data_IF_082771525114
#
_entry.id   IF_082771525114
#
_cell.length_a   1.000
_cell.length_b   1.000
_cell.length_c   1.000
_cell.angle_alpha   90.00
_cell.angle_beta   90.00
_cell.angle_gamma   90.00
#
_symmetry.space_group_name_H-M   'P 1'
#
loop_
_entity.id
_entity.type
_entity.pdbx_description
1 polymer ?
#
# COMPACT_ATOMS: atom_id res chain seq x y z
N UNK A 1 -17.11 -12.52 -13.23
CA UNK A 1 -18.04 -11.63 -12.95
C UNK A 1 -18.81 -11.04 -11.86
N UNK A 2 -19.92 -11.83 -11.83
CA UNK A 2 -21.02 -11.00 -11.06
C UNK A 2 -20.59 -11.48 -9.48
N UNK A 3 -19.78 -12.00 -8.88
CA UNK A 3 -19.43 -11.86 -7.43
C UNK A 3 -18.95 -10.45 -7.24
N UNK A 4 -17.95 -10.28 -8.38
CA UNK A 4 -17.05 -8.33 -8.00
C UNK A 4 -18.14 -7.41 -8.56
N UNK A 5 -18.87 -7.70 -9.14
CA UNK A 5 -20.13 -6.45 -9.18
C UNK A 5 -20.80 -6.15 -8.14
N UNK A 6 -21.26 -7.46 -7.68
CA UNK A 6 -22.34 -7.28 -6.19
C UNK A 6 -21.42 -6.63 -5.33
N UNK A 7 -20.11 -6.98 -4.95
CA UNK A 7 -19.02 -6.78 -4.08
C UNK A 7 -18.85 -4.53 -4.20
N UNK A 8 -18.37 -4.38 -5.26
CA UNK A 8 -18.42 -3.15 -5.52
C UNK A 8 -19.86 -2.20 -5.19
N UNK A 9 -20.82 -2.51 -5.53
CA UNK A 9 -22.16 -1.97 -5.26
C UNK A 9 -22.26 -2.10 -4.19
N UNK A 10 -22.36 -3.02 -3.51
CA UNK A 10 -22.12 -3.14 -1.90
C UNK A 10 -21.37 -1.98 -1.24
N UNK A 11 -20.22 -2.30 -1.39
CA UNK A 11 -19.06 -1.08 -0.46
C UNK A 11 -19.54 0.38 -0.88
N UNK A 12 -20.05 0.47 -2.27
CA UNK A 12 -20.42 2.11 -2.22
C UNK A 12 -22.05 2.45 -1.76
N UNK A 13 -22.93 1.08 -0.98
CA UNK A 13 -24.04 1.87 -0.45
C UNK A 13 -23.56 1.86 0.96
N UNK A 14 -22.23 1.38 1.55
CA UNK A 14 -21.90 1.84 3.06
C UNK A 14 -21.22 2.80 3.09
N UNK A 15 -20.84 3.80 1.91
CA UNK A 15 -19.90 4.68 1.82
C UNK A 15 -20.77 6.53 2.42
N UNK A 16 -22.34 5.65 2.21
CA UNK A 16 -23.80 6.76 3.37
C UNK A 16 -23.40 6.73 4.70
N UNK A 17 -22.89 5.83 5.23
CA UNK A 17 -22.28 5.50 6.66
C UNK A 17 -21.67 6.59 7.08
N UNK A 18 -20.56 6.16 6.39
CA UNK A 18 -18.97 7.13 6.53
C UNK A 18 -18.80 8.67 6.35
N UNK A 19 -19.85 9.15 5.42
CA UNK A 19 -20.86 10.37 5.18
C UNK A 19 -21.46 11.28 6.45
N UNK A 20 -21.85 10.34 6.92
CA UNK A 20 -22.66 11.05 8.60
C UNK A 20 -21.85 11.35 9.40
N UNK A 21 -20.63 11.32 9.53
CA UNK A 21 -19.71 11.20 10.69
C UNK A 21 -19.05 12.45 10.13
N UNK A 22 -18.62 13.00 8.99
CA UNK A 22 -17.94 14.03 8.82
C UNK A 22 -18.66 15.41 7.82
N UNK A 23 -19.93 15.76 9.16
CA UNK A 23 -20.77 16.42 8.50
C UNK A 23 -20.52 17.99 9.19
N UNK A 24 -19.03 18.29 9.87
CA UNK A 24 -19.02 18.89 10.64
C UNK A 24 -17.17 19.70 10.01
N UNK A 25 -16.91 20.98 10.20
CA UNK A 25 -16.52 21.49 8.53
C UNK A 25 -14.76 22.09 9.19
N UNK A 26 -14.50 20.28 9.22
CA UNK A 26 -13.08 20.29 8.58
C UNK A 26 -12.96 19.71 7.59
N UNK A 27 -11.77 20.49 6.88
CA UNK A 27 -11.00 20.08 5.74
C UNK A 27 -9.74 19.02 5.91
N UNK A 28 -9.21 18.54 4.95
CA UNK A 28 -8.68 17.82 4.74
C UNK A 28 -8.01 17.81 3.76
N UNK A 29 -6.30 17.74 3.39
CA UNK A 29 -5.03 18.26 2.25
C UNK A 29 -4.31 16.38 1.91
N UNK A 30 -4.82 16.55 0.83
CA UNK A 30 -4.34 15.50 -0.25
C UNK A 30 -4.02 15.58 -1.54
N UNK A 31 -3.23 14.17 -2.25
CA UNK A 31 -2.81 14.77 -3.81
C UNK A 31 -3.80 13.66 -3.94
N UNK A 32 -4.30 14.33 -5.17
CA UNK A 32 -5.01 13.53 -6.21
C UNK A 32 -5.13 13.49 -7.86
N UNK A 33 -5.78 12.83 -8.68
CA UNK A 33 -5.42 12.75 -9.97
C UNK A 33 -6.42 13.83 -10.54
N UNK A 34 -6.65 14.51 -11.14
CA UNK A 34 -8.13 15.28 -11.75
C UNK A 34 -8.00 14.79 -13.03
N UNK A 35 -9.44 14.44 -13.30
CA UNK A 35 -9.55 13.72 -14.42
C UNK A 35 -9.34 14.48 -16.22
N UNK A 36 -9.48 16.03 -15.62
CA UNK A 36 -9.52 16.93 -16.76
C UNK A 36 -9.82 16.33 -18.25
N UNK A 37 -8.72 15.88 -19.19
CA UNK A 37 -8.86 15.51 -20.54
C UNK A 37 -8.40 13.35 -20.63
N UNK A 38 -8.22 12.87 -19.67
CA UNK A 38 -7.54 11.54 -19.57
C UNK A 38 -9.23 10.99 -19.80
N UNK A 39 -8.84 10.07 -20.52
CA UNK A 39 -10.13 8.75 -20.69
C UNK A 39 -10.31 7.94 -19.48
N UNK A 40 -11.64 7.90 -20.02
CA UNK A 40 -11.99 6.80 -18.54
C UNK A 40 -10.56 5.84 -18.25
N UNK A 41 -10.41 5.46 -18.71
CA UNK A 41 -9.53 3.81 -18.59
C UNK A 41 -8.20 4.55 -18.27
N UNK A 42 -7.62 5.49 -18.15
CA UNK A 42 -5.91 6.09 -18.02
C UNK A 42 -6.28 7.39 -16.80
N UNK A 43 -7.80 7.40 -16.91
CA UNK A 43 -8.11 7.89 -15.35
C UNK A 43 -8.43 6.83 -14.39
N UNK A 44 -8.50 5.79 -14.72
CA UNK A 44 -8.58 4.76 -13.33
C UNK A 44 -7.49 4.58 -13.21
N UNK A 45 -6.70 4.14 -14.08
CA UNK A 45 -5.08 3.58 -14.41
C UNK A 45 -4.33 4.66 -13.17
N UNK A 46 -4.55 5.82 -13.75
CA UNK A 46 -3.12 7.20 -12.92
C UNK A 46 -4.60 7.58 -11.14
N UNK A 47 -5.49 7.27 -11.17
CA UNK A 47 -6.18 7.50 -9.91
C UNK A 47 -6.53 6.38 -8.85
N UNK A 48 -6.49 5.23 -9.41
CA UNK A 48 -6.66 4.08 -8.61
C UNK A 48 -5.70 3.79 -7.49
N UNK A 49 -4.17 4.69 -7.36
CA UNK A 49 -3.66 4.54 -6.72
C UNK A 49 -3.26 5.48 -5.42
N UNK A 50 -3.60 6.44 -5.99
CA UNK A 50 -4.21 7.83 -4.74
C UNK A 50 -5.19 7.38 -3.52
N UNK A 51 -6.45 6.77 -4.97
CA UNK A 51 -7.77 6.21 -3.89
C UNK A 51 -6.96 5.63 -2.67
N UNK A 52 -6.09 4.44 -2.47
CA UNK A 52 -5.37 3.88 -1.78
C UNK A 52 -4.98 4.65 -0.94
N UNK A 53 -4.34 5.57 -0.94
CA UNK A 53 -3.40 6.23 -0.28
C UNK A 53 -4.07 7.21 0.69
N UNK A 54 -5.16 8.04 -0.34
CA UNK A 54 -6.12 8.35 0.63
C UNK A 54 -7.11 7.92 1.52
N UNK A 55 -7.10 6.19 0.97
CA UNK A 55 -7.92 5.36 2.51
C UNK A 55 -6.70 5.19 4.00
N UNK A 56 -5.46 5.14 3.38
CA UNK A 56 -4.11 4.45 4.53
C UNK A 56 -4.22 5.86 5.40
N UNK A 57 -4.14 6.82 4.76
CA UNK A 57 -3.12 8.18 5.39
C UNK A 57 -4.47 9.02 6.05
N UNK A 58 -5.70 8.99 5.12
CA UNK A 58 -6.28 10.00 6.36
C UNK A 58 -7.80 9.32 6.59
N UNK A 59 -8.39 7.50 6.59
CA UNK A 59 -9.34 7.35 6.92
C UNK A 59 -9.00 6.42 8.30
N UNK A 60 -8.68 6.78 8.61
CA UNK A 60 -7.90 6.10 9.91
C UNK A 60 -8.87 5.90 11.08
N UNK A 61 -9.66 4.59 11.35
CA UNK A 61 -10.58 4.71 12.08
C UNK A 61 -10.21 3.07 13.49
N UNK A 62 -10.56 3.39 14.54
CA UNK A 62 -10.75 2.33 15.69
C UNK A 62 -10.90 0.73 15.14
N UNK A 63 -10.13 -0.35 15.39
CA UNK A 63 -10.05 -1.35 14.79
C UNK A 63 -11.66 -2.28 14.61
N UNK A 64 -12.21 -1.92 15.31
CA UNK A 64 -13.45 -2.43 15.53
C UNK A 64 -14.92 -1.51 14.74
N UNK A 65 -14.29 -0.41 14.88
CA UNK A 65 -15.40 0.57 14.26
C UNK A 65 -16.22 -0.07 12.97
N UNK A 66 -17.18 0.20 12.30
CA UNK A 66 -18.51 -0.28 11.15
C UNK A 66 -17.03 0.28 10.22
N UNK A 67 -17.01 1.56 10.35
CA UNK A 67 -16.16 2.70 9.47
C UNK A 67 -14.87 2.35 9.18
N UNK A 68 -14.02 1.81 10.15
CA UNK A 68 -12.67 0.36 9.99
C UNK A 68 -13.07 -0.50 8.83
N UNK A 69 -13.50 -1.52 9.17
CA UNK A 69 -14.63 -2.24 8.44
C UNK A 69 -14.91 -2.33 6.71
N UNK A 70 -15.51 -0.46 6.86
CA UNK A 70 -15.38 -0.27 5.62
C UNK A 70 -14.31 0.41 4.33
N UNK A 71 -13.91 0.96 5.50
CA UNK A 71 -11.91 1.37 4.48
C UNK A 71 -11.22 0.12 4.67
N UNK A 72 -11.26 -0.99 5.45
CA UNK A 72 -10.57 -2.52 5.06
C UNK A 72 -10.97 -2.86 3.71
N UNK A 73 -12.34 -2.93 3.65
CA UNK A 73 -13.06 -3.25 2.58
C UNK A 73 -12.95 -2.80 1.37
N UNK A 74 -12.82 -1.46 1.12
CA UNK A 74 -12.11 -0.72 -0.14
C UNK A 74 -11.04 -1.17 -0.21
N UNK A 75 -10.19 -0.94 0.61
CA UNK A 75 -8.93 -1.29 0.20
C UNK A 75 -7.84 -3.00 0.00
N UNK A 76 -9.11 -3.21 0.23
CA UNK A 76 -9.19 -4.98 -0.19
C UNK A 76 -9.46 -5.51 -1.50
N UNK A 77 -10.86 -4.66 -1.91
CA UNK A 77 -11.51 -4.78 -2.88
C UNK A 77 -9.92 -3.84 -3.93
N UNK A 78 -9.60 -2.89 -3.78
CA UNK A 78 -8.85 -2.04 -4.27
C UNK A 78 -7.20 -3.10 -4.50
N UNK A 79 -6.63 -3.85 -3.30
CA UNK A 79 -6.02 -4.95 -3.63
C UNK A 79 -6.04 -5.84 -4.74
N UNK A 80 -7.57 -6.45 -4.98
CA UNK A 80 -8.12 -7.57 -5.38
C UNK A 80 -7.91 -7.14 -6.89
N UNK A 81 -8.20 -6.20 -7.27
CA UNK A 81 -8.22 -5.62 -8.70
C UNK A 81 -6.69 -5.73 -9.13
N UNK A 82 -5.65 -5.26 -8.35
CA UNK A 82 -4.51 -5.45 -8.97
C UNK A 82 -3.98 -6.82 -8.88
N UNK A 83 -4.25 -7.16 -7.70
CA UNK A 83 -3.97 -8.89 -8.18
C UNK A 83 -4.60 -9.93 -8.93
N UNK A 84 -5.80 -9.41 -9.15
CA UNK A 84 -6.36 -10.31 -10.46
C UNK A 84 -5.87 -9.42 -11.71
N UNK A 85 -4.72 -8.55 -11.81
CA UNK A 85 -4.47 -7.74 -13.45
C UNK A 85 -5.33 -6.99 -13.54
N UNK A 86 -6.60 -6.68 -13.30
CA UNK A 86 -7.81 -6.32 -13.64
C UNK A 86 -7.40 -4.67 -14.53
N UNK A 87 -6.62 -4.15 -13.67
CA UNK A 87 -5.94 -2.72 -13.45
C UNK A 87 -4.24 -2.66 -13.76
N UNK A 88 -3.64 -2.42 -14.62
CA UNK A 88 -1.83 -2.71 -14.92
C UNK A 88 -2.14 -1.26 -13.72
N UNK A 89 -0.53 -1.51 -13.39
CA UNK A 89 0.23 -0.58 -12.80
C UNK A 89 0.60 0.26 -14.18
N UNK A 90 0.84 2.02 -13.39
CA UNK A 90 1.73 2.54 -14.40
C UNK A 90 3.19 2.16 -15.02
N UNK A 91 2.94 2.31 -16.25
CA UNK A 91 4.12 1.89 -16.62
C UNK A 91 5.56 2.31 -16.89
N UNK A 92 6.48 2.21 -15.84
CA UNK A 92 7.19 3.80 -15.60
C UNK A 92 8.30 4.01 -16.30
N UNK A 93 8.32 2.95 -17.17
CA UNK A 93 9.08 2.75 -18.40
C UNK A 93 9.13 2.64 -19.80
N UNK A 94 7.46 3.01 -19.95
CA UNK A 94 6.73 3.19 -21.00
C UNK A 94 5.93 4.32 -21.52
N UNK A 95 5.64 4.62 -20.15
CA UNK A 95 4.53 5.47 -19.36
C UNK A 95 4.92 6.93 -18.88
N UNK A 96 4.93 8.24 -19.17
CA UNK A 96 5.55 9.07 -17.74
C UNK A 96 4.51 8.98 -16.67
N UNK A 97 5.04 9.57 -15.56
CA UNK A 97 4.13 9.49 -14.58
C UNK A 97 3.13 10.53 -14.41
N UNK A 98 2.01 10.03 -14.11
CA UNK A 98 0.65 11.27 -14.74
C UNK A 98 1.03 12.22 -12.93
N UNK A 99 2.32 12.85 -13.07
CA UNK A 99 2.34 13.98 -12.19
C UNK A 99 1.62 15.16 -12.28
N UNK A 100 1.32 15.58 -13.96
CA UNK A 100 0.88 16.23 -14.52
C UNK A 100 -0.56 16.64 -14.36
N UNK A 101 -1.44 15.44 -14.19
CA UNK A 101 -2.95 15.22 -13.54
C UNK A 101 -2.51 15.25 -12.24
N UNK A 102 -1.73 15.29 -11.31
CA UNK A 102 -1.89 15.29 -9.49
C UNK A 102 -1.88 16.78 -9.66
N UNK A 103 -3.02 16.97 -8.28
CA UNK A 103 -3.58 18.30 -7.67
C UNK A 103 -3.46 18.02 -6.18
N UNK A 104 -3.38 19.09 -5.28
CA UNK A 104 -3.58 19.33 -4.03
C UNK A 104 -5.15 19.64 -4.01
N UNK A 105 -5.76 18.62 -3.26
CA UNK A 105 -6.72 19.10 -2.93
C UNK A 105 -6.63 19.60 -1.32
N UNK A 106 -7.86 20.36 -1.00
CA UNK A 106 -7.68 21.02 0.35
C UNK A 106 -9.53 20.94 0.34
N UNK A 107 -10.06 20.33 1.02
CA UNK A 107 -11.70 19.86 0.55
C UNK A 107 -12.46 19.22 1.79
N UNK A 108 -13.48 18.70 2.23
CA UNK A 108 -13.99 18.27 3.27
C UNK A 108 -13.59 16.27 3.65
N UNK A 109 -13.90 15.90 4.15
CA UNK A 109 -13.67 14.29 4.11
C UNK A 109 -14.26 13.68 3.44
N UNK A 110 -15.56 14.34 3.15
CA UNK A 110 -16.72 13.88 2.23
C UNK A 110 -16.57 14.05 0.43
N UNK A 111 -15.90 15.08 0.46
CA UNK A 111 -15.55 15.07 -0.94
C UNK A 111 -14.58 14.33 -1.33
N UNK A 112 -13.51 14.13 -0.37
CA UNK A 112 -12.37 13.41 -0.60
C UNK A 112 -12.89 11.79 -1.09
N UNK A 113 -13.61 11.55 -0.15
CA UNK A 113 -14.29 10.10 -0.61
C UNK A 113 -15.24 9.74 -1.65
N UNK A 114 -16.23 10.49 -2.18
CA UNK A 114 -16.68 11.23 -3.23
C UNK A 114 -15.81 10.87 -4.92
N UNK A 115 -14.39 11.36 -4.47
CA UNK A 115 -13.82 11.18 -5.75
C UNK A 115 -13.19 9.88 -5.51
N UNK A 116 -12.81 9.82 -4.65
CA UNK A 116 -12.69 7.92 -4.63
C UNK A 116 -13.75 7.10 -5.36
N UNK A 117 -14.59 7.07 -4.55
CA UNK A 117 -16.34 6.83 -4.98
C UNK A 117 -16.62 6.84 -6.85
N UNK A 118 -16.22 8.08 -7.61
CA UNK A 118 -16.12 8.30 -8.32
C UNK A 118 -15.24 7.55 -9.32
N UNK A 119 -14.01 7.48 -8.84
CA UNK A 119 -13.26 6.52 -9.79
C UNK A 119 -13.72 4.90 -10.02
N UNK A 120 -13.70 4.14 -8.67
CA UNK A 120 -14.49 2.98 -8.72
C UNK A 120 -15.83 3.11 -9.33
N UNK A 121 -16.41 3.79 -9.33
CA UNK A 121 -17.41 4.01 -10.38
C UNK A 121 -17.74 3.68 -11.42
N UNK A 122 -16.57 4.49 -11.70
CA UNK A 122 -15.97 4.65 -13.43
C UNK A 122 -15.18 3.29 -13.96
N UNK A 123 -14.37 2.85 -13.01
CA UNK A 123 -13.54 1.25 -13.27
C UNK A 123 -14.56 -0.04 -12.95
N UNK A 124 -16.02 -0.10 -12.32
CA UNK A 124 -16.99 -0.85 -12.65
C UNK A 124 -18.23 -0.45 -14.19
N UNK A 125 -18.69 0.91 -14.41
CA UNK A 125 -19.01 1.14 -15.74
C UNK A 125 -17.90 0.19 -16.87
N UNK A 126 -16.34 0.61 -16.55
CA UNK A 126 -15.78 0.27 -17.61
C UNK A 126 -15.69 -1.59 -17.77
N UNK A 127 -15.90 -2.29 -16.42
CA UNK A 127 -15.62 -3.73 -16.40
C UNK A 127 -17.15 -4.07 -16.61
N UNK A 128 -17.80 -3.50 -16.65
CA UNK A 128 -20.10 -3.97 -17.12
C UNK A 128 -19.87 -3.52 -18.77
N UNK A 129 -19.69 -2.14 -18.77
CA UNK A 129 -20.03 -2.02 -20.25
C UNK A 129 -19.54 -2.74 -21.50
N UNK A 130 -17.90 -3.04 -21.14
CA UNK A 130 -16.85 -3.36 -22.60
C UNK A 130 -16.92 -5.06 -22.46
N UNK A 131 -17.31 -5.68 -23.23
CA UNK A 131 -17.44 -7.17 -22.78
C UNK A 131 -16.48 -7.64 -24.34
N UNK A 132 -15.63 -6.58 -24.11
CA UNK A 132 -14.15 -6.66 -25.13
C UNK A 132 -12.57 -6.66 -24.02
N UNK A 133 -11.66 -6.86 -24.18
CA UNK A 133 -10.33 -6.11 -23.25
C UNK A 133 -9.91 -4.75 -23.21
N UNK A 134 -9.83 -3.87 -22.27
CA UNK A 134 -9.87 -2.62 -22.55
C UNK A 134 -8.51 -2.39 -23.18
N UNK A 135 -8.19 -1.60 -23.75
CA UNK A 135 -6.63 -1.17 -23.54
C UNK A 135 -6.41 -0.43 -22.90
N UNK A 136 -5.32 -0.31 -21.55
CA UNK A 136 -4.51 0.31 -21.02
C UNK A 136 -3.34 1.31 -21.20
N UNK A 137 -3.05 1.11 -22.41
CA UNK A 137 -1.94 1.91 -23.15
C UNK A 137 -2.37 3.25 -22.88
N UNK A 138 -1.41 4.02 -22.28
CA UNK A 138 -1.81 5.79 -21.38
C UNK A 138 -0.75 6.38 -21.60
N UNK A 139 0.72 5.94 -22.40
CA UNK A 139 1.85 6.45 -22.87
C UNK A 139 1.48 7.82 -23.44
N UNK A 140 0.85 7.98 -24.73
CA UNK A 140 0.22 9.32 -25.46
C UNK A 140 -0.38 10.17 -24.68
N UNK A 141 -1.79 9.90 -23.82
CA UNK A 141 -2.55 10.67 -23.27
C UNK A 141 -1.39 11.05 -21.72
N UNK A 142 -0.60 10.59 -20.65
CA UNK A 142 0.77 11.27 -20.10
C UNK A 142 1.40 12.09 -20.51
N UNK A 143 1.85 11.99 -21.62
CA UNK A 143 2.59 13.07 -22.39
C UNK A 143 2.06 14.41 -23.41
N UNK A 144 1.17 13.84 -23.75
CA UNK A 144 0.28 15.24 -24.91
C UNK A 144 0.20 16.45 -24.34
N UNK A 145 0.74 16.81 -22.59
CA UNK A 145 0.33 18.37 -22.56
C UNK A 145 1.70 18.99 -22.50
N UNK A 146 2.58 18.53 -23.22
CA UNK A 146 3.63 20.01 -23.20
C UNK A 146 3.47 20.66 -24.32
N UNK A 147 2.57 19.91 -25.20
CA UNK A 147 2.75 20.75 -26.77
C UNK A 147 1.07 21.74 -26.70
N UNK A 148 0.12 21.57 -25.99
CA UNK A 148 -1.24 22.61 -25.54
C UNK A 148 -0.77 23.67 -25.23
N UNK A 149 -0.11 24.20 -24.45
CA UNK A 149 -0.37 25.60 -24.02
C UNK A 149 0.88 26.49 -24.32
N UNK A 150 1.50 26.02 -25.78
CA UNK A 150 1.82 26.56 -26.06
C UNK A 150 1.95 27.37 -27.54
N UNK A 151 0.33 27.68 -27.41
CA UNK A 151 -0.30 28.22 -29.08
C UNK A 151 -1.45 29.08 -28.06
N UNK A 152 -1.64 30.08 -27.62
CA UNK A 152 -2.25 31.06 -27.44
C UNK A 152 -0.98 32.44 -28.15
N UNK A 153 -1.78 33.31 -28.85
CA UNK A 153 -0.61 34.85 -29.57
C UNK A 153 -0.69 35.71 -28.58
N UNK A 154 0.72 35.96 -28.12
CA UNK A 154 0.81 37.24 -27.12
C UNK A 154 0.12 38.59 -27.92
N UNK A 155 -0.44 39.95 -27.15
CA UNK A 155 -0.78 40.58 -27.27
C UNK A 155 0.61 41.70 -26.90
N UNK A 156 0.83 42.26 -28.02
CA UNK A 156 1.90 43.13 -27.88
C UNK A 156 1.56 44.22 -27.05
N UNK A 157 2.41 44.22 -25.62
CA UNK A 157 2.70 45.93 -25.46
C UNK A 157 4.05 45.94 -24.44
N UNK A 158 4.71 46.29 -24.81
CA UNK A 158 6.10 47.25 -24.26
C UNK A 158 7.49 46.65 -23.76
N UNK A 159 8.19 46.34 -24.78
CA UNK A 159 10.06 47.44 -23.98
C UNK A 159 10.74 47.36 -22.59
N UNK A 160 11.55 46.78 -22.27
CA UNK A 160 12.55 46.27 -23.18
C UNK A 160 13.97 45.90 -21.87
N UNK A 161 15.05 45.05 -22.16
CA UNK A 161 16.34 45.31 -21.30
C UNK A 161 16.53 43.81 -20.76
N UNK A 162 17.22 42.92 -22.02
CA UNK A 162 18.34 42.62 -21.91
C UNK A 162 18.92 42.24 -20.56
N UNK A 163 18.91 40.85 -19.74
CA UNK A 163 20.21 39.80 -19.38
C UNK A 163 20.02 38.69 -19.49
N UNK A 164 19.92 38.29 -21.03
CA UNK A 164 20.33 36.69 -21.42
C UNK A 164 21.60 36.62 -20.72
N UNK A 165 21.67 35.11 -20.70
CA UNK A 165 23.13 35.11 -19.69
C UNK A 165 23.30 34.91 -18.31
N UNK A 166 22.38 34.28 -17.95
CA UNK A 166 23.45 33.13 -16.18
C UNK A 166 22.37 32.16 -16.00
N UNK A 167 22.81 30.83 -15.81
CA UNK A 167 22.24 29.91 -14.99
C UNK A 167 21.51 28.72 -15.74
N UNK A 168 22.48 28.32 -16.81
CA UNK A 168 22.20 26.89 -16.75
C UNK A 168 23.52 25.88 -17.02
N UNK A 169 23.57 25.33 -15.77
CA UNK A 169 24.25 24.45 -15.01
C UNK A 169 24.39 24.30 -13.48
N UNK A 170 23.00 23.74 -12.89
CA UNK A 170 23.28 23.80 -11.25
C UNK A 170 21.85 22.52 -11.37
N UNK A 171 21.74 21.39 -12.06
CA UNK A 171 20.73 20.29 -12.00
C UNK A 171 21.39 19.00 -12.31
N UNK A 172 22.97 18.58 -13.05
CA UNK A 172 22.93 17.65 -13.41
C UNK A 172 23.98 16.82 -12.52
N UNK A 173 24.50 17.55 -11.18
CA UNK A 173 25.13 17.07 -9.93
C UNK A 173 24.27 16.60 -8.92
N UNK A 174 23.04 16.78 -8.65
CA UNK A 174 22.39 16.37 -7.47
C UNK A 174 21.72 15.12 -7.66
N UNK A 175 21.06 14.47 -8.71
CA UNK A 175 20.94 13.41 -8.76
C UNK A 175 22.14 12.31 -8.47
N UNK A 176 23.47 12.18 -8.65
CA UNK A 176 24.40 11.81 -8.30
C UNK A 176 24.01 10.81 -7.05
N UNK A 177 24.06 12.11 -6.68
CA UNK A 177 24.60 12.54 -4.75
C UNK A 177 23.60 11.97 -4.19
N UNK A 178 22.46 12.09 -4.33
CA UNK A 178 21.06 11.32 -3.84
C UNK A 178 20.71 9.66 -4.22
N UNK A 179 21.18 9.22 -4.85
CA UNK A 179 21.22 7.71 -5.62
C UNK A 179 22.59 6.99 -4.20
N UNK A 180 23.67 8.04 -4.86
CA UNK A 180 24.97 7.26 -3.75
C UNK A 180 24.41 7.40 -2.17
N UNK A 181 23.96 8.15 -1.37
CA UNK A 181 23.50 8.60 -0.48
C UNK A 181 22.32 7.43 -0.07
N UNK A 182 21.34 7.52 -0.90
CA UNK A 182 20.11 6.06 -0.97
C UNK A 182 21.10 4.52 -1.03
N UNK A 183 22.17 4.64 -1.55
CA UNK A 183 22.61 3.31 -1.69
C UNK A 183 23.38 2.47 -0.37
N UNK A 184 24.08 4.39 0.21
CA UNK A 184 24.96 3.76 1.86
C UNK A 184 23.36 3.71 2.69
N UNK A 185 22.44 4.25 3.05
CA UNK A 185 21.91 4.37 4.08
C UNK A 185 21.06 2.76 4.03
N UNK A 186 20.60 2.16 2.54
CA UNK A 186 20.26 1.01 2.53
C UNK A 186 20.72 0.02 2.72
N UNK A 187 22.59 -0.62 2.36
CA UNK A 187 23.61 -0.57 3.17
C UNK A 187 24.03 -1.12 4.35
N UNK A 188 23.73 -0.11 4.70
CA UNK A 188 23.66 0.03 6.28
C UNK A 188 22.54 -0.41 7.13
N UNK A 189 21.20 -0.04 7.08
CA UNK A 189 20.08 -0.61 7.49
C UNK A 189 20.33 -2.83 6.78
N UNK A 190 20.47 -2.40 5.59
CA UNK A 190 20.81 -4.54 5.25
C UNK A 190 21.90 -4.81 6.26
N UNK A 191 22.66 -4.49 6.71
CA UNK A 191 23.77 -4.77 7.27
C UNK A 191 23.44 -4.75 8.76
N UNK A 192 22.14 -3.72 9.37
CA UNK A 192 21.98 -4.25 10.91
C UNK A 192 20.75 -5.12 11.07
N UNK A 193 19.76 -5.44 9.90
CA UNK A 193 18.97 -6.51 9.90
C UNK A 193 20.02 -7.82 9.67
N UNK A 194 20.69 -8.14 9.09
CA UNK A 194 21.94 -9.06 8.79
C UNK A 194 22.18 -9.77 9.96
N UNK A 195 23.28 -8.26 10.90
CA UNK A 195 23.57 -8.45 12.42
C UNK A 195 22.73 -9.16 13.49
N UNK A 196 21.56 -8.18 13.40
CA UNK A 196 20.56 -8.60 14.19
C UNK A 196 19.87 -10.54 13.98
N UNK A 197 19.83 -10.65 12.85
CA UNK A 197 19.29 -12.01 12.02
C UNK A 197 19.89 -12.82 12.74
N UNK A 198 21.89 -12.60 12.42
CA UNK A 198 22.55 -13.37 13.07
C UNK A 198 22.66 -14.17 14.40
N UNK A 199 22.28 -12.44 15.44
CA UNK A 199 22.29 -12.22 16.72
C UNK A 199 21.29 -13.35 17.30
N UNK A 200 19.95 -13.46 16.36
CA UNK A 200 18.83 -13.92 16.89
C UNK A 200 19.08 -15.89 16.06
N UNK A 201 20.13 -15.73 15.96
CA UNK A 201 20.03 -17.23 15.45
C UNK A 201 20.95 -17.66 16.39
N UNK A 202 21.96 -16.82 16.86
CA UNK A 202 23.42 -17.33 17.93
C UNK A 202 22.15 -17.65 19.34
N UNK A 203 21.29 -16.48 19.83
CA UNK A 203 21.08 -16.44 20.48
C UNK A 203 19.56 -17.80 21.06
N UNK A 204 18.93 -18.34 19.40
CA UNK A 204 18.11 -19.14 19.39
C UNK A 204 19.00 -20.57 19.82
N UNK A 205 20.24 -20.77 19.04
CA UNK A 205 21.28 -21.57 19.09
C UNK A 205 21.90 -21.79 20.62
N UNK A 206 22.34 -20.89 21.08
CA UNK A 206 22.64 -21.25 23.07
C UNK A 206 21.24 -21.71 23.72
N UNK A 207 20.24 -20.76 23.33
CA UNK A 207 18.61 -21.23 23.74
C UNK A 207 18.56 -23.02 23.64
N UNK A 208 18.81 -23.57 22.51
CA UNK A 208 18.76 -24.79 22.22
C UNK A 208 19.28 -25.66 23.19
N UNK A 209 20.71 -25.06 22.88
CA UNK A 209 22.11 -25.60 23.64
C UNK A 209 21.64 -26.06 25.13
N UNK A 210 21.01 -24.70 25.31
CA UNK A 210 20.82 -24.63 27.20
C UNK A 210 19.44 -25.61 27.39
N UNK A 211 18.48 -25.73 26.27
CA UNK A 211 17.21 -26.45 26.76
C UNK A 211 17.65 -27.87 26.70
N UNK A 212 18.50 -28.26 25.39
CA UNK A 212 19.37 -29.52 25.36
C UNK A 212 19.55 -30.11 26.69
N UNK A 213 20.64 -29.30 27.47
CA UNK A 213 21.28 -29.60 28.66
C UNK A 213 20.17 -29.96 29.85
N UNK A 214 19.59 -29.03 29.60
CA UNK A 214 18.48 -28.98 30.80
C UNK A 214 17.09 -30.72 30.91
N UNK A 215 17.12 -30.76 29.68
CA UNK A 215 16.92 -32.04 29.37
C UNK A 215 17.15 -33.36 29.50
N UNK A 216 18.81 -33.48 29.74
CA UNK A 216 19.74 -34.85 29.65
C UNK A 216 19.88 -34.57 31.34
N UNK A 217 19.57 -33.35 32.23
CA UNK A 217 19.44 -33.46 33.74
C UNK A 217 18.40 -34.63 34.45
N UNK A 218 16.91 -33.52 33.32
CA UNK A 218 15.60 -33.86 33.94
C UNK A 218 15.33 -35.52 33.77
N UNK A 219 16.21 -36.05 32.55
CA UNK A 219 16.41 -37.74 32.36
C UNK A 219 17.26 -38.18 33.10
N UNK A 220 18.58 -37.79 34.03
CA UNK A 220 19.02 -38.29 35.15
C UNK A 220 18.45 -38.90 36.42
N UNK A 221 17.67 -37.47 36.73
CA UNK A 221 16.72 -37.76 37.75
C UNK A 221 15.94 -38.21 38.06
N UNK A 222 15.44 -38.73 36.97
CA UNK A 222 13.99 -39.52 36.51
C UNK A 222 14.53 -41.28 36.59
N UNK A 223 15.68 -41.17 36.14
CA UNK A 223 16.17 -42.73 36.05
C UNK A 223 16.33 -43.42 37.55
N UNK A 224 17.27 -41.96 38.41
CA UNK A 224 17.66 -42.59 39.69
C UNK A 224 16.93 -42.66 40.66
N UNK A 225 14.99 -42.03 40.39
CA UNK A 225 13.72 -42.48 40.89
C UNK A 225 13.39 -43.60 40.45
N UNK A 226 13.08 -44.67 39.70
CA UNK A 226 12.82 -45.78 39.19
C UNK A 226 13.55 -46.82 39.52
N UNK A 227 14.05 -46.93 40.51
CA UNK A 227 15.22 -47.91 41.36
C UNK A 227 14.67 -48.43 42.79
N UNK A 228 13.90 -48.17 43.68
CA UNK A 228 13.63 -48.61 44.94
C UNK A 228 11.81 -48.76 44.99
N UNK A 229 11.23 -49.81 44.72
CA UNK A 229 9.65 -50.35 45.18
C UNK A 229 10.06 -51.72 45.31
N UNK A 230 10.37 -52.13 46.21
CA UNK A 230 10.26 -53.52 47.00
C UNK A 230 8.86 -54.30 46.96
N UNK A 231 9.29 -55.38 46.39
CA UNK A 231 7.60 -56.44 46.87
C UNK A 231 7.62 -56.98 47.96
N UNK A 232 6.56 -56.79 48.57
CA UNK A 232 5.86 -56.90 49.80
C UNK A 232 5.39 -58.28 49.84
N UNK A 233 5.73 -59.14 50.07
CA UNK A 233 5.49 -60.60 50.57
C UNK A 233 3.67 -60.86 51.14
N UNK A 234 3.18 -61.65 50.67
CA UNK A 234 1.92 -62.11 51.44
C UNK A 234 2.08 -63.80 51.41
N UNK A 235 1.65 -63.77 52.45
CA UNK A 235 1.83 -65.27 53.17
C UNK A 235 0.07 -66.02 52.91
N UNK A 236 0.01 -67.39 52.75
CA UNK A 236 -1.53 -68.08 52.38
C UNK A 236 -1.07 -68.46 54.05
N UNK A 237 -2.46 -68.67 54.61
CA UNK A 237 -3.17 -69.64 55.21
C UNK A 237 -4.04 -70.27 54.62
N UNK A 238 -4.68 -71.90 54.82
CA UNK A 238 -4.40 -72.71 55.61
C UNK A 238 -4.52 -74.11 54.58
N UNK A 239 -3.98 -75.00 55.45
CA UNK A 239 -5.07 -76.51 55.26
C UNK A 239 -3.93 -77.52 55.82
N UNK A 240 -3.98 -78.38 56.93
CA UNK A 240 -3.88 -79.28 57.78
C UNK A 240 -2.54 -78.69 58.26
#
# INVERSE_FOLDING_TARGET
>A
MSQMTISISGHILHQTQISNQFRNGCSISYMFIEKKHLSSVCYVKAALPHVLDLLNVHFIYSQDSESALSVRSLQTLIHNIYSQHCVPPVNEELEEDPVMFLKQFKDSPIQALQRAKEVLDIYLQLITQVHTSLDWSCATEYSNYTTAVMTEPPSTQSTEATIVMLGKNEQDLSDSSFYKLGFIVLAVIAGIFLLIAVFCLMHRKRFRQRRRRDTDFDTWSTVSNMGFRSTSFNRMDLII
#
